data_IF_894081951601
#
_entry.id   IF_894081951601
#
_cell.length_a   1.000
_cell.length_b   1.000
_cell.length_c   1.000
_cell.angle_alpha   90.00
_cell.angle_beta   90.00
_cell.angle_gamma   90.00
#
_symmetry.space_group_name_H-M   'P 1'
#
loop_
_entity.id
_entity.type
_entity.pdbx_description
1 polymer ?
#
# COMPACT_ATOMS: atom_id res chain seq x y z
N UNK A 1 19.63 26.47 -2.86
CA UNK A 1 18.71 25.99 -3.01
C UNK A 1 20.15 24.84 -4.47
N UNK A 2 20.53 23.59 -3.90
CA UNK A 2 21.27 22.59 -4.86
C UNK A 2 21.08 21.02 -4.06
N UNK A 3 19.70 20.56 -4.07
CA UNK A 3 19.07 19.64 -3.89
C UNK A 3 18.90 18.49 -4.59
N UNK A 4 18.47 19.40 -6.06
CA UNK A 4 17.76 18.20 -6.99
C UNK A 4 18.49 17.82 -7.89
N UNK A 5 19.73 18.30 -8.05
CA UNK A 5 20.83 18.03 -9.06
C UNK A 5 21.27 16.55 -9.14
N UNK A 6 21.63 16.41 -7.47
CA UNK A 6 22.71 15.23 -7.47
C UNK A 6 21.36 13.99 -7.34
N UNK A 7 19.88 13.94 -7.18
CA UNK A 7 19.01 12.88 -6.94
C UNK A 7 18.63 12.98 -8.46
N UNK A 8 18.85 13.86 -9.60
CA UNK A 8 18.66 13.78 -11.10
C UNK A 8 19.34 12.31 -11.20
N UNK A 9 20.77 13.15 -11.31
CA UNK A 9 22.12 11.87 -11.31
C UNK A 9 22.22 10.84 -11.20
N UNK A 10 21.38 10.37 -9.59
CA UNK A 10 21.54 9.45 -9.59
C UNK A 10 21.03 8.06 -9.75
N UNK A 11 19.74 8.21 -10.49
CA UNK A 11 18.58 7.83 -11.75
C UNK A 11 18.92 7.46 -13.01
N UNK A 12 19.70 8.64 -13.56
CA UNK A 12 19.93 8.47 -14.81
C UNK A 12 21.12 7.23 -15.03
N UNK A 13 22.03 6.36 -14.40
CA UNK A 13 22.71 5.99 -14.40
C UNK A 13 23.20 4.62 -14.32
N UNK A 14 21.78 4.31 -14.73
CA UNK A 14 21.26 2.67 -14.49
C UNK A 14 20.77 2.22 -15.86
N UNK A 15 20.90 2.84 -17.06
CA UNK A 15 21.03 2.21 -18.07
C UNK A 15 22.24 2.60 -18.96
N UNK A 16 22.08 0.54 -19.14
CA UNK A 16 23.38 0.65 -19.90
C UNK A 16 24.11 1.13 -21.22
N UNK A 17 24.84 1.30 -21.66
CA UNK A 17 24.96 1.48 -22.91
C UNK A 17 23.95 0.57 -23.90
N UNK A 18 24.22 -0.25 -23.99
CA UNK A 18 23.86 -1.68 -24.36
C UNK A 18 22.24 -1.63 -24.17
N UNK A 19 21.56 -1.55 -23.65
CA UNK A 19 20.19 -0.94 -23.19
C UNK A 19 19.90 0.60 -23.56
N UNK A 20 20.43 1.10 -24.00
CA UNK A 20 20.06 2.22 -24.39
C UNK A 20 20.08 1.96 -25.96
N UNK A 21 21.04 1.53 -26.63
CA UNK A 21 21.05 1.41 -27.89
C UNK A 21 19.70 0.32 -28.36
N UNK A 22 19.66 -0.33 -27.51
CA UNK A 22 18.53 -1.10 -27.56
C UNK A 22 17.08 -0.38 -27.39
N UNK A 23 16.98 0.08 -26.59
CA UNK A 23 15.76 1.18 -26.23
C UNK A 23 15.62 1.94 -27.31
N UNK A 24 16.69 2.67 -28.39
CA UNK A 24 16.36 3.86 -29.05
C UNK A 24 16.37 2.90 -30.79
N UNK A 25 16.89 1.65 -30.64
CA UNK A 25 16.36 0.61 -32.25
C UNK A 25 15.04 0.61 -32.11
N UNK A 26 14.12 -0.08 -30.66
CA UNK A 26 12.86 -0.11 -30.79
C UNK A 26 12.11 1.03 -30.96
N UNK A 27 12.48 2.31 -30.48
CA UNK A 27 11.57 3.15 -30.55
C UNK A 27 11.75 3.79 -31.89
N UNK A 28 12.56 3.42 -32.71
CA UNK A 28 12.77 4.14 -34.05
C UNK A 28 12.25 3.08 -35.06
N UNK A 29 11.93 1.32 -34.82
CA UNK A 29 11.00 0.98 -35.68
C UNK A 29 9.77 1.62 -34.97
N UNK A 30 9.02 1.35 -34.12
CA UNK A 30 7.96 2.34 -33.23
C UNK A 30 7.86 3.53 -34.19
N UNK A 31 7.93 4.33 -34.41
CA UNK A 31 8.01 5.32 -35.15
C UNK A 31 7.96 5.22 -36.76
N UNK A 32 8.78 4.06 -37.24
CA UNK A 32 8.83 3.61 -38.61
C UNK A 32 7.61 2.71 -39.48
N UNK A 33 6.94 2.35 -38.04
CA UNK A 33 5.43 1.63 -38.53
C UNK A 33 4.21 2.94 -37.85
N UNK A 34 4.43 3.92 -37.69
CA UNK A 34 3.49 5.01 -37.09
C UNK A 34 2.68 5.60 -37.67
N UNK A 35 1.90 5.07 -38.74
CA UNK A 35 0.51 5.63 -39.19
C UNK A 35 -0.07 6.46 -38.43
N UNK A 36 -0.26 7.50 -38.78
CA UNK A 36 -1.14 8.69 -37.76
C UNK A 36 -2.14 8.64 -37.26
N UNK A 37 -2.24 7.49 -36.20
CA UNK A 37 -3.22 7.13 -35.18
C UNK A 37 -3.00 6.33 -34.42
N UNK A 38 -1.82 6.49 -34.07
CA UNK A 38 -1.06 5.74 -32.73
C UNK A 38 -1.15 6.20 -31.30
N UNK A 39 -0.40 7.89 -31.31
CA UNK A 39 -0.25 8.97 -29.97
C UNK A 39 -2.05 8.41 -29.29
N UNK A 40 -2.30 7.65 -28.87
CA UNK A 40 -3.34 7.06 -27.58
C UNK A 40 -2.41 6.43 -26.54
N UNK A 41 -1.27 6.96 -26.03
CA UNK A 41 -0.93 6.83 -24.82
C UNK A 41 -2.33 6.68 -24.18
N UNK A 42 -2.64 5.48 -23.94
CA UNK A 42 -3.42 4.50 -22.90
C UNK A 42 -3.33 5.33 -21.38
N UNK A 43 -4.50 6.21 -21.02
CA UNK A 43 -4.28 7.10 -19.73
C UNK A 43 -4.43 5.79 -18.70
N UNK A 44 -3.35 6.51 -17.72
CA UNK A 44 -2.67 5.33 -16.60
C UNK A 44 -4.30 4.89 -16.13
N UNK A 45 -4.38 3.32 -16.34
CA UNK A 45 -5.53 3.07 -16.09
C UNK A 45 -6.28 3.22 -14.57
N UNK A 46 -7.47 4.02 -14.76
CA UNK A 46 -7.83 4.75 -13.78
C UNK A 46 -7.94 3.23 -11.85
N UNK A 47 -7.40 4.18 -11.46
CA UNK A 47 -7.45 2.63 -9.85
C UNK A 47 -8.78 2.31 -9.97
N UNK A 48 -9.82 1.03 -9.43
CA UNK A 48 -11.14 1.01 -9.43
C UNK A 48 -11.35 1.37 -7.57
N UNK A 49 -11.19 2.74 -7.23
CA UNK A 49 -11.60 3.32 -5.99
C UNK A 49 -12.84 2.60 -5.39
N UNK A 50 -13.69 2.80 -6.30
CA UNK A 50 -15.37 2.29 -5.84
C UNK A 50 -15.30 1.02 -5.72
N UNK A 51 -14.44 0.31 -6.32
CA UNK A 51 -14.46 -1.54 -5.99
C UNK A 51 -13.54 -2.10 -5.07
N UNK A 52 -12.23 -1.02 -4.54
CA UNK A 52 -11.40 -1.37 -3.46
C UNK A 52 -12.64 -0.94 -2.21
N UNK A 53 -13.46 0.19 -2.31
CA UNK A 53 -13.84 0.47 -0.86
C UNK A 53 -15.28 -0.31 -0.75
N UNK A 54 -15.91 -1.01 -1.79
CA UNK A 54 -16.68 -2.03 -1.55
C UNK A 54 -16.71 -3.21 -1.00
N UNK A 55 -15.16 -3.64 -1.05
CA UNK A 55 -14.69 -4.59 -0.66
C UNK A 55 -14.62 -5.05 0.79
N UNK A 56 -15.09 -6.10 1.30
CA UNK A 56 -15.06 -6.74 3.11
C UNK A 56 -14.17 -7.02 3.20
N UNK A 57 -12.37 -7.18 2.72
CA UNK A 57 -11.27 -7.29 3.01
C UNK A 57 -10.67 -5.71 3.57
N UNK A 58 -11.17 -4.75 2.67
CA UNK A 58 -10.47 -3.87 2.99
C UNK A 58 -10.99 -2.84 4.36
N UNK A 59 -12.52 -3.12 4.09
CA UNK A 59 -12.61 -2.99 5.54
C UNK A 59 -12.28 -3.01 6.97
N UNK A 60 -11.88 -4.75 6.78
CA UNK A 60 -11.34 -5.34 7.48
C UNK A 60 -9.80 -4.62 8.02
N UNK A 61 -9.20 -4.47 7.14
CA UNK A 61 -7.68 -3.67 7.26
C UNK A 61 -7.97 -2.77 8.05
N UNK A 62 -8.53 -1.53 7.77
CA UNK A 62 -9.10 -0.56 7.73
C UNK A 62 -9.57 -0.48 9.02
N UNK A 63 -10.20 -1.39 9.64
CA UNK A 63 -10.63 -1.28 11.02
C UNK A 63 -9.80 -1.60 12.09
N UNK A 64 -8.93 -2.85 11.95
CA UNK A 64 -7.67 -3.65 12.48
C UNK A 64 -6.81 -2.51 12.30
N UNK A 65 -6.39 -1.25 11.52
CA UNK A 65 -5.44 -1.13 11.49
C UNK A 65 -5.49 0.34 12.58
N UNK A 66 -7.01 1.13 12.51
CA UNK A 66 -7.66 2.19 13.25
C UNK A 66 -7.71 1.93 14.88
N UNK A 67 -7.99 0.14 15.22
CA UNK A 67 -7.62 -0.36 16.02
C UNK A 67 -6.79 -0.45 16.86
N UNK A 68 -5.21 -0.88 15.89
CA UNK A 68 -4.46 -0.85 16.78
C UNK A 68 -3.64 0.47 16.80
N UNK A 69 -3.65 1.55 16.12
CA UNK A 69 -3.28 2.77 16.08
C UNK A 69 -3.70 3.75 17.02
N UNK A 70 -5.57 3.17 17.54
CA UNK A 70 -5.90 3.93 18.48
C UNK A 70 -5.57 3.31 19.73
N UNK A 71 -5.28 1.61 20.05
CA UNK A 71 -5.03 1.09 21.32
C UNK A 71 -3.52 1.99 21.67
N UNK A 72 -2.05 1.92 20.19
CA UNK A 72 -1.00 2.20 20.75
C UNK A 72 -0.70 3.74 21.16
N UNK A 73 -1.89 4.46 20.57
CA UNK A 73 -2.06 6.19 20.93
C UNK A 73 -2.61 6.42 22.46
N UNK A 74 -3.21 5.47 22.58
CA UNK A 74 -3.71 5.41 24.13
C UNK A 74 -2.54 5.02 24.87
N UNK A 75 -1.97 3.80 24.87
CA UNK A 75 -0.73 3.54 25.94
C UNK A 75 0.09 4.58 26.17
N UNK A 76 0.23 4.74 24.45
CA UNK A 76 1.77 5.86 24.55
C UNK A 76 0.98 7.36 25.29
N UNK A 77 0.33 8.01 25.00
CA UNK A 77 -0.36 9.15 25.48
C UNK A 77 -0.06 9.25 27.08
N UNK A 78 -0.49 8.39 27.69
CA UNK A 78 -1.45 8.00 29.03
C UNK A 78 -0.40 7.10 29.96
N UNK A 79 0.22 6.31 29.26
CA UNK A 79 2.03 5.59 30.35
C UNK A 79 2.48 6.61 30.89
N UNK A 80 3.18 7.65 30.65
CA UNK A 80 3.73 8.85 30.97
C UNK A 80 3.27 9.29 32.31
N UNK A 81 2.18 9.97 32.28
CA UNK A 81 1.03 10.04 33.51
C UNK A 81 0.66 9.02 34.45
N UNK A 82 0.36 8.27 34.16
CA UNK A 82 -0.10 7.08 34.91
C UNK A 82 1.60 6.86 36.18
N UNK A 83 2.57 6.62 34.71
CA UNK A 83 3.96 6.33 36.17
C UNK A 83 3.88 7.54 36.90
N UNK A 84 3.54 8.59 36.62
CA UNK A 84 3.82 9.83 36.84
C UNK A 84 3.15 9.81 38.29
N UNK A 85 1.67 9.70 38.30
CA UNK A 85 0.72 9.87 39.23
C UNK A 85 0.58 9.21 40.18
N UNK A 86 0.86 7.45 39.80
CA UNK A 86 0.65 6.04 40.67
C UNK A 86 2.08 5.87 40.86
N UNK A 87 2.88 5.95 40.22
CA UNK A 87 4.20 5.02 40.64
C UNK A 87 5.08 5.84 41.21
N UNK A 88 4.89 7.30 41.28
CA UNK A 88 5.60 8.96 41.33
C UNK A 88 7.09 8.66 41.02
N UNK A 89 7.13 8.21 40.19
CA UNK A 89 8.94 8.49 39.41
C UNK A 89 8.65 10.16 38.35
N UNK A 90 9.97 10.50 39.08
CA UNK A 90 10.18 12.06 38.28
C UNK A 90 10.77 11.56 37.01
N UNK A 91 10.30 13.24 36.26
CA UNK A 91 9.53 13.20 35.34
C UNK A 91 10.95 13.24 34.41
N UNK A 92 12.14 13.61 34.96
CA UNK A 92 13.44 13.32 34.45
C UNK A 92 13.63 12.29 34.32
N UNK A 93 13.21 10.98 34.69
CA UNK A 93 13.65 9.18 34.47
C UNK A 93 12.59 9.06 33.70
N UNK A 94 11.25 9.93 33.69
CA UNK A 94 10.11 9.21 32.62
C UNK A 94 10.60 9.90 31.32
N UNK A 95 11.54 10.96 30.90
CA UNK A 95 11.88 10.62 29.78
C UNK A 95 12.76 9.51 29.16
N UNK A 96 14.04 8.97 29.98
CA UNK A 96 14.19 7.70 29.48
C UNK A 96 13.21 6.81 28.80
N UNK A 97 12.21 6.72 29.62
CA UNK A 97 11.05 5.68 29.70
C UNK A 97 10.34 5.72 28.46
N UNK A 98 9.78 7.25 27.91
CA UNK A 98 9.34 7.49 27.12
C UNK A 98 10.13 7.80 25.88
N UNK A 99 11.68 7.75 25.78
CA UNK A 99 12.24 7.46 24.67
C UNK A 99 12.78 5.83 24.41
N UNK A 100 12.35 5.12 25.26
CA UNK A 100 12.49 3.67 24.77
C UNK A 100 11.51 2.66 23.72
N UNK A 101 9.98 3.36 23.89
CA UNK A 101 9.18 2.37 22.49
C UNK A 101 9.35 3.19 21.34
N UNK A 102 10.03 4.11 21.11
CA UNK A 102 10.66 4.98 20.09
C UNK A 102 12.07 4.31 20.19
N UNK A 103 12.75 3.72 20.50
CA UNK A 103 13.82 2.72 19.83
C UNK A 103 13.09 1.86 19.58
N UNK A 104 12.63 1.02 20.64
CA UNK A 104 12.00 -0.32 20.02
C UNK A 104 11.12 -0.03 18.85
N UNK A 105 10.84 0.68 17.93
CA UNK A 105 10.20 1.45 17.32
C UNK A 105 10.94 1.39 15.84
N UNK A 106 12.06 2.23 16.30
CA UNK A 106 13.07 2.06 15.92
C UNK A 106 13.72 0.57 15.10
N UNK A 107 14.24 -0.15 16.05
CA UNK A 107 15.01 -1.18 15.86
C UNK A 107 13.70 -2.20 14.97
N UNK A 108 12.40 -2.42 15.41
CA UNK A 108 11.48 -3.02 15.05
C UNK A 108 11.78 -2.81 13.77
N UNK A 109 11.24 -1.64 13.18
CA UNK A 109 11.12 -1.21 11.43
C UNK A 109 12.58 -1.77 10.72
N UNK A 110 13.52 -1.36 11.36
CA UNK A 110 14.99 -1.90 10.31
C UNK A 110 14.31 -3.59 10.82
N UNK A 111 14.77 -4.52 11.31
CA UNK A 111 13.88 -5.90 11.41
C UNK A 111 13.11 -6.06 10.10
N UNK A 112 11.48 -5.14 10.75
CA UNK A 112 10.79 -5.66 9.48
C UNK A 112 11.40 -5.38 7.84
N UNK A 113 12.21 -4.31 8.08
CA UNK A 113 12.61 -4.38 6.41
C UNK A 113 13.53 -5.19 6.28
N UNK A 114 14.84 -5.39 6.88
CA UNK A 114 15.42 -6.82 6.37
C UNK A 114 14.75 -8.01 6.15
N UNK A 115 13.43 -7.92 7.14
CA UNK A 115 12.54 -8.99 5.87
C UNK A 115 12.01 -8.74 5.30
N UNK A 116 11.27 -7.89 4.52
CA UNK A 116 11.04 -7.52 3.45
C UNK A 116 11.25 -7.89 2.36
N UNK A 117 12.86 -7.13 2.72
CA UNK A 117 13.78 -7.38 1.56
C UNK A 117 14.43 -8.57 1.49
N UNK A 118 14.22 -9.21 2.47
CA UNK A 118 14.72 -10.91 2.29
C UNK A 118 13.46 -11.93 1.35
N UNK A 119 11.87 -11.52 1.58
CA UNK A 119 11.31 -11.99 0.76
C UNK A 119 11.26 -11.68 -0.29
N UNK A 120 11.89 -10.08 -0.60
CA UNK A 120 12.02 -9.89 -2.06
C UNK A 120 12.87 -10.65 -2.81
N UNK A 121 13.94 -10.59 -2.35
CA UNK A 121 15.14 -10.93 -2.69
C UNK A 121 15.42 -12.57 -3.38
N UNK A 122 14.21 -13.22 -2.64
CA UNK A 122 13.54 -14.61 -3.20
C UNK A 122 13.03 -14.74 -4.13
N UNK A 123 12.81 -13.72 -5.08
CA UNK A 123 11.77 -13.37 -6.34
C UNK A 123 10.54 -14.15 -6.46
N UNK A 124 10.37 -13.75 -5.51
CA UNK A 124 8.65 -14.65 -5.27
C UNK A 124 7.53 -13.97 -5.88
N UNK A 125 7.99 -12.12 -6.15
CA UNK A 125 7.26 -11.59 -6.95
C UNK A 125 7.50 -10.60 -7.60
N UNK A 126 7.01 -10.18 -9.09
CA UNK A 126 7.32 -9.74 -10.01
C UNK A 126 7.38 -7.90 -9.60
N UNK A 127 8.58 -7.71 -9.95
CA UNK A 127 8.98 -5.82 -9.20
C UNK A 127 7.52 -5.21 -10.09
N UNK A 128 6.76 -5.65 -11.37
CA UNK A 128 5.13 -4.84 -11.27
C UNK A 128 4.28 -4.62 -9.80
N UNK A 129 4.30 -6.43 -9.60
CA UNK A 129 3.20 -6.30 -8.51
C UNK A 129 4.00 -6.35 -7.59
N UNK A 130 4.83 -5.96 -7.37
CA UNK A 130 5.38 -5.21 -5.62
C UNK A 130 5.20 -3.54 -5.71
N UNK A 131 5.02 -3.03 -6.71
CA UNK A 131 4.84 -1.62 -6.69
C UNK A 131 3.68 -1.31 -6.59
N UNK A 132 2.93 -2.10 -7.53
CA UNK A 132 1.28 -1.96 -7.19
C UNK A 132 0.69 -2.46 -5.66
N UNK A 133 1.38 -3.56 -5.04
CA UNK A 133 1.05 -3.68 -3.45
C UNK A 133 1.52 -2.07 -3.02
N UNK A 134 2.86 -2.26 -2.67
CA UNK A 134 3.09 -0.93 -1.84
C UNK A 134 2.11 0.58 -2.12
N UNK A 135 1.41 0.82 -3.26
CA UNK A 135 0.99 1.90 -3.75
C UNK A 135 -0.43 1.91 -3.01
N UNK A 136 -1.26 0.64 -3.29
CA UNK A 136 -2.48 0.33 -2.49
C UNK A 136 -2.17 0.34 -0.96
N UNK A 137 -1.76 -0.36 -0.49
CA UNK A 137 -1.07 -0.61 1.37
C UNK A 137 -1.15 1.22 1.39
N UNK A 138 0.30 2.04 0.58
CA UNK A 138 0.42 3.13 1.43
C UNK A 138 -1.19 4.37 1.23
N UNK A 139 -1.99 4.01 0.54
CA UNK A 139 -3.18 4.45 0.04
C UNK A 139 -4.06 3.93 1.68
N UNK A 140 -4.20 2.84 1.36
CA UNK A 140 -4.76 2.22 2.58
C UNK A 140 -4.78 2.84 3.84
N UNK A 141 -3.59 2.24 4.26
CA UNK A 141 -2.76 2.99 5.68
C UNK A 141 -3.01 4.52 5.76
N UNK A 142 -3.13 5.20 5.02
CA UNK A 142 -3.42 6.98 4.69
C UNK A 142 -4.83 6.87 5.29
N UNK A 143 -5.63 6.76 4.77
CA UNK A 143 -7.16 6.39 4.82
C UNK A 143 -7.43 5.54 6.30
N UNK A 144 -6.75 4.60 6.77
CA UNK A 144 -6.75 4.30 8.07
C UNK A 144 -6.79 5.16 9.11
N UNK A 145 -4.96 6.13 8.86
CA UNK A 145 -4.91 7.04 9.85
C UNK A 145 -5.70 8.25 10.52
N UNK A 146 -6.54 8.68 9.11
CA UNK A 146 -7.49 9.40 8.68
C UNK A 146 -8.81 8.86 10.00
N UNK A 147 -9.02 8.04 9.86
CA UNK A 147 -10.19 7.13 10.42
C UNK A 147 -9.89 7.13 12.36
N UNK A 148 -8.74 6.73 12.25
CA UNK A 148 -7.73 6.58 13.61
C UNK A 148 -7.52 8.17 14.42
N UNK A 149 -7.66 9.28 13.65
CA UNK A 149 -7.20 10.42 14.06
C UNK A 149 -8.55 11.13 15.03
N UNK A 150 -9.86 10.57 14.22
CA UNK A 150 -11.03 11.39 14.22
C UNK A 150 -11.28 10.40 15.94
N UNK A 151 -11.34 9.26 16.21
CA UNK A 151 -11.45 8.62 17.26
C UNK A 151 -10.24 9.18 17.96
N UNK A 152 -8.92 9.39 17.96
CA UNK A 152 -7.70 10.09 18.86
C UNK A 152 -8.15 11.26 19.48
N UNK A 153 -9.29 12.21 18.31
CA UNK A 153 -9.92 13.15 18.98
C UNK A 153 -10.74 12.89 20.61
N UNK A 154 -11.26 11.66 20.54
CA UNK A 154 -12.25 11.39 21.41
C UNK A 154 -11.92 10.84 23.26
N UNK A 155 -10.75 10.19 22.90
CA UNK A 155 -9.86 9.80 23.91
C UNK A 155 -9.51 10.13 25.04
N UNK A 156 -8.98 11.68 25.08
CA UNK A 156 -8.76 12.57 25.83
C UNK A 156 -9.78 13.16 26.75
N UNK A 157 -11.13 13.52 26.18
CA UNK A 157 -12.27 13.74 26.52
C UNK A 157 -12.89 12.27 27.23
N UNK A 158 -12.78 11.32 27.14
CA UNK A 158 -13.21 10.35 27.72
C UNK A 158 -12.24 9.86 28.98
N UNK A 159 -11.02 9.57 29.05
CA UNK A 159 -9.68 9.70 29.90
C UNK A 159 -9.79 10.74 30.74
N UNK A 160 -10.05 11.95 30.08
CA UNK A 160 -10.50 13.19 31.03
C UNK A 160 -11.65 13.04 31.94
N UNK A 161 -12.54 12.66 31.47
CA UNK A 161 -14.36 12.45 32.03
C UNK A 161 -13.97 11.42 33.51
N UNK A 162 -13.07 10.40 33.19
CA UNK A 162 -13.00 8.82 33.35
C UNK A 162 -11.70 9.43 34.53
N UNK A 163 -11.36 9.92 34.84
CA UNK A 163 -9.78 10.78 35.71
C UNK A 163 -9.69 12.22 36.29
N UNK A 164 -10.99 12.85 36.10
CA UNK A 164 -10.57 14.36 37.00
C UNK A 164 -10.97 14.47 37.97
N UNK A 165 -11.46 13.32 38.45
CA UNK A 165 -11.99 13.62 40.18
C UNK A 165 -11.03 12.84 41.15
N UNK A 166 -10.61 11.64 40.70
CA UNK A 166 -9.46 11.01 41.73
C UNK A 166 -8.49 10.57 40.51
N UNK A 167 -6.84 10.54 40.50
CA UNK A 167 -5.97 9.82 40.03
C UNK A 167 -5.55 8.60 41.01
N UNK A 168 -6.65 7.67 41.16
CA UNK A 168 -6.47 6.00 41.59
C UNK A 168 -6.07 5.42 40.68
N UNK A 169 -5.33 4.24 41.05
CA UNK A 169 -4.96 3.24 40.52
C UNK A 169 -6.38 2.42 39.71
N UNK A 170 -7.82 2.91 40.22
CA UNK A 170 -8.91 1.97 39.87
C UNK A 170 -9.28 2.66 39.01
N UNK A 171 -9.40 4.14 38.93
CA UNK A 171 -10.18 4.60 37.61
C UNK A 171 -8.82 4.05 36.47
N UNK A 172 -7.45 4.33 36.88
CA UNK A 172 -6.40 3.89 35.65
C UNK A 172 -6.83 2.35 35.02
N UNK A 173 -7.27 1.34 35.94
CA UNK A 173 -7.51 0.12 35.45
C UNK A 173 -8.91 0.28 34.89
N UNK A 174 -9.90 1.33 34.48
CA UNK A 174 -11.14 1.39 33.78
C UNK A 174 -10.33 1.64 32.56
N UNK A 175 -9.79 2.84 32.64
CA UNK A 175 -8.92 3.45 31.24
C UNK A 175 -8.22 2.07 30.53
N UNK A 176 -7.07 1.24 30.90
CA UNK A 176 -6.77 0.07 30.56
C UNK A 176 -7.74 -0.90 30.04
N UNK A 177 -8.87 -1.21 30.91
CA UNK A 177 -9.79 -2.34 30.68
C UNK A 177 -10.55 -1.69 29.20
N UNK A 178 -11.15 -0.38 28.95
CA UNK A 178 -11.46 0.12 28.11
C UNK A 178 -11.27 -0.01 26.33
N UNK A 179 -9.36 -0.25 26.36
CA UNK A 179 -8.66 -0.46 25.31
C UNK A 179 -9.05 -2.01 24.84
N UNK A 180 -9.28 -2.90 25.87
CA UNK A 180 -9.12 -4.31 25.62
C UNK A 180 -10.75 -4.62 25.02
N UNK A 181 -11.59 -4.12 24.85
CA UNK A 181 -12.66 -4.48 24.00
C UNK A 181 -12.66 -4.07 22.63
N UNK A 182 -12.07 -2.61 22.89
CA UNK A 182 -12.12 -1.99 21.23
C UNK A 182 -11.21 -3.00 20.67
N UNK A 183 -9.88 -3.08 21.01
CA UNK A 183 -8.90 -4.16 20.22
C UNK A 183 -8.82 -5.50 19.94
N UNK A 184 -10.20 -6.43 20.96
CA UNK A 184 -10.69 -7.63 20.66
C UNK A 184 -11.78 -7.58 19.53
N UNK A 185 -12.11 -6.46 19.38
CA UNK A 185 -13.37 -6.16 18.42
C UNK A 185 -12.66 -6.08 17.12
N UNK A 186 -11.72 -4.78 17.06
CA UNK A 186 -11.26 -4.95 16.00
C UNK A 186 -10.70 -6.50 15.35
N UNK A 187 -10.13 -6.77 16.14
CA UNK A 187 -9.31 -7.89 15.73
C UNK A 187 -9.88 -9.21 14.98
N UNK A 188 -11.32 -9.66 16.24
CA UNK A 188 -11.97 -10.69 15.90
C UNK A 188 -13.19 -10.45 14.47
N UNK A 189 -13.37 -9.17 14.53
CA UNK A 189 -13.57 -8.53 12.54
C UNK A 189 -12.59 -8.69 11.75
N UNK A 190 -10.99 -8.79 11.74
CA UNK A 190 -10.22 -8.59 10.86
C UNK A 190 -10.56 -10.44 10.90
N UNK A 191 -9.93 -11.25 11.95
CA UNK A 191 -10.28 -12.56 11.45
C UNK A 191 -11.64 -13.60 10.74
N UNK A 192 -12.40 -12.65 11.15
CA UNK A 192 -13.87 -13.36 10.30
C UNK A 192 -13.84 -12.32 8.73
N UNK A 193 -13.04 -11.23 8.65
CA UNK A 193 -13.45 -10.92 6.96
C UNK A 193 -11.97 -10.70 6.49
N UNK A 194 -10.98 -10.92 7.02
CA UNK A 194 -9.74 -10.67 6.20
C UNK A 194 -9.83 -11.82 5.08
N UNK A 195 -9.48 -11.88 4.42
CA UNK A 195 -8.92 -12.37 3.23
C UNK A 195 -7.95 -12.34 2.75
N UNK A 196 -7.10 -13.52 2.61
CA UNK A 196 -5.65 -13.56 1.86
C UNK A 196 -5.75 -13.72 0.63
N UNK A 197 -6.89 -13.98 -0.62
CA UNK A 197 -7.45 -14.36 -1.86
C UNK A 197 -6.66 -12.55 -2.79
N UNK A 198 -6.31 -12.94 -3.58
CA UNK A 198 -6.74 -11.84 -4.52
C UNK A 198 -7.68 -10.72 -4.83
N UNK A 199 -7.70 -10.25 -5.01
CA UNK A 199 -9.16 -9.68 -4.95
C UNK A 199 -9.50 -9.02 -6.25
N UNK A 200 -10.94 -9.07 -6.62
CA UNK A 200 -11.15 -9.44 -8.19
C UNK A 200 -10.77 -7.86 -8.74
N UNK A 201 -10.60 -6.63 -7.92
CA UNK A 201 -9.89 -5.65 -8.71
C UNK A 201 -8.38 -5.25 -8.91
N UNK A 202 -7.79 -6.09 -8.54
CA UNK A 202 -6.35 -6.91 -8.65
C UNK A 202 -6.21 -7.13 -10.46
N UNK A 203 -6.79 -7.50 -10.94
CA UNK A 203 -6.70 -8.01 -12.25
C UNK A 203 -7.73 -6.87 -13.25
N UNK A 204 -7.32 -5.71 -13.04
CA UNK A 204 -7.69 -5.04 -13.78
C UNK A 204 -6.23 -4.71 -15.21
N UNK A 205 -7.01 -4.98 -16.11
CA UNK A 205 -6.47 -4.69 -17.54
C UNK A 205 -5.71 -5.75 -18.33
N UNK A 206 -5.03 -6.61 -16.86
CA UNK A 206 -4.10 -7.90 -17.80
C UNK A 206 -4.95 -8.70 -18.69
N UNK A 207 -6.50 -9.36 -18.23
CA UNK A 207 -7.25 -9.79 -19.30
C UNK A 207 -7.83 -9.23 -20.57
N UNK A 208 -8.11 -7.93 -20.15
CA UNK A 208 -8.92 -7.26 -21.49
C UNK A 208 -7.95 -6.62 -22.58
N UNK A 209 -6.46 -6.41 -22.06
CA UNK A 209 -5.26 -6.10 -23.28
C UNK A 209 -5.19 -7.32 -23.64
N UNK A 210 -4.58 -8.76 -23.13
CA UNK A 210 -4.67 -10.17 -24.22
C UNK A 210 -5.72 -10.39 -24.26
N UNK A 211 -7.00 -10.37 -24.04
CA UNK A 211 -7.98 -10.75 -25.01
C UNK A 211 -8.17 -10.11 -26.35
N UNK A 212 -7.89 -8.34 -26.05
CA UNK A 212 -7.71 -8.10 -27.28
C UNK A 212 -6.88 -8.22 -28.50
N UNK A 213 -5.60 -8.01 -27.72
CA UNK A 213 -4.43 -8.43 -27.99
C UNK A 213 -4.60 -10.20 -29.34
N UNK A 214 -4.83 -11.11 -28.36
CA UNK A 214 -5.59 -12.51 -28.43
C UNK A 214 -6.52 -11.97 -30.02
N UNK A 215 -7.90 -11.74 -29.57
CA UNK A 215 -8.89 -11.79 -30.95
C UNK A 215 -8.41 -10.74 -32.43
N UNK A 216 -7.65 -9.50 -32.31
CA UNK A 216 -6.78 -8.84 -33.47
C UNK A 216 -5.72 -10.04 -33.65
N UNK A 217 -5.06 -10.23 -33.27
CA UNK A 217 -4.26 -11.46 -34.29
C UNK A 217 -5.20 -12.42 -34.75
N UNK A 218 -6.32 -13.25 -34.43
CA UNK A 218 -6.71 -13.86 -35.28
C UNK A 218 -7.60 -13.51 -36.25
N UNK A 219 -8.23 -12.02 -35.88
CA UNK A 219 -8.89 -11.68 -36.97
C UNK A 219 -7.88 -11.47 -38.46
N UNK A 220 -6.57 -11.25 -37.75
CA UNK A 220 -5.65 -10.67 -38.74
C UNK A 220 -5.50 -11.41 -39.11
N UNK A 221 -4.69 -12.64 -38.85
CA UNK A 221 -4.50 -14.39 -39.19
C UNK A 221 -5.72 -14.96 -40.00
N UNK A 222 -6.79 -15.04 -39.81
CA UNK A 222 -7.96 -15.19 -40.47
C UNK A 222 -8.03 -14.41 -41.81
N UNK A 223 -7.89 -13.11 -41.89
CA UNK A 223 -7.69 -11.71 -43.16
C UNK A 223 -6.27 -12.42 -43.98
N UNK A 224 -5.89 -13.12 -43.57
CA UNK A 224 -4.60 -13.19 -44.43
C UNK A 224 -4.63 -14.56 -44.84
N UNK A 225 -5.24 -15.27 -44.38
CA UNK A 225 -5.53 -16.93 -44.61
C UNK A 225 -6.51 -16.56 -45.97
N UNK A 226 -7.60 -16.05 -45.82
CA UNK A 226 -8.65 -15.67 -46.83
C UNK A 226 -8.19 -15.00 -47.88
N UNK A 227 -6.79 -14.42 -47.64
CA UNK A 227 -6.46 -13.69 -49.20
C UNK A 227 -5.13 -14.21 -49.46
N UNK A 228 -4.79 -15.54 -49.09
CA UNK A 228 -4.09 -16.82 -49.94
C UNK A 228 -4.62 -17.72 -50.57
N UNK A 229 -5.91 -18.09 -49.95
CA UNK A 229 -6.94 -19.24 -50.96
C UNK A 229 -7.83 -18.83 -51.36
N UNK A 230 -7.77 -17.17 -51.97
CA UNK A 230 -8.78 -16.85 -53.61
C UNK A 230 -7.74 -17.11 -54.53
N UNK A 231 -8.41 -18.03 -55.53
CA UNK A 231 -8.11 -18.98 -56.44
C UNK A 231 -7.56 -18.12 -57.56
N UNK A 232 -7.77 -16.70 -57.62
CA UNK A 232 -7.62 -15.76 -59.04
C UNK A 232 -6.73 -14.68 -58.60
N UNK A 233 -6.01 -14.90 -57.75
CA UNK A 233 -4.98 -14.37 -57.61
C UNK A 233 -3.67 -14.61 -58.34
N UNK A 234 -3.51 -15.87 -59.76
CA UNK A 234 -2.26 -15.99 -60.11
C UNK A 234 -2.67 -15.56 -61.69
N UNK A 235 -2.72 -14.12 -61.83
CA UNK A 235 -2.70 -13.26 -62.81
C UNK A 235 -1.87 -11.94 -62.83
N UNK A 236 -1.33 -11.93 -61.91
CA UNK A 236 -0.33 -10.84 -62.83
C UNK A 236 0.74 -11.06 -61.72
N UNK A 237 2.20 -11.52 -62.85
CA UNK A 237 3.25 -11.34 -62.98
C UNK A 237 3.87 -10.18 -63.53
#
# INVERSE_FOLDING_TARGET
>A
QPLNLVTGMLLCCRISPEELQYIQEHLEENESQATPASHQATPPASVPWREMATSWPVWAILICDAGNSFGFSVYFSHIPTYIQNILGFSIKQNGVLSALPFLCRYLGAIISATVADMVMARGLLSVLSVRRVFSTIGTLTGLSNTCANVVSVIVPIVVGSLTQNQQTLGQWQKVFWMCVPVYALSEIFFLIFASASTQKWNYSNISKDTYEAEESTSEQEESFLSGVTDPNNDQNI
#
